data_IF_431735376566
#
_entry.id   IF_431735376566
#
_cell.length_a   1.000
_cell.length_b   1.000
_cell.length_c   1.000
_cell.angle_alpha   90.00
_cell.angle_beta   90.00
_cell.angle_gamma   90.00
#
_symmetry.space_group_name_H-M   'P 1'
#
loop_
_entity.id
_entity.type
_entity.pdbx_description
1 polymer ?
#
# COMPACT_ATOMS: atom_id res chain seq x y z
N UNK A 1 4.16 21.97 -18.19
CA UNK A 1 3.00 22.11 -18.69
C UNK A 1 2.50 20.72 -18.70
N UNK A 2 1.58 20.59 -17.85
CA UNK A 2 0.65 18.99 -17.67
C UNK A 2 0.10 19.42 -19.01
N UNK A 3 -0.43 18.65 -20.15
CA UNK A 3 -1.25 17.94 -20.86
C UNK A 3 -2.36 16.90 -19.95
N UNK A 4 -3.32 16.72 -19.94
CA UNK A 4 -4.05 16.17 -19.55
C UNK A 4 -4.51 15.14 -20.45
N UNK A 5 -4.28 13.84 -20.50
CA UNK A 5 -3.94 12.38 -21.41
C UNK A 5 -5.53 11.95 -21.22
N UNK A 6 -5.74 11.01 -22.19
CA UNK A 6 -7.24 10.71 -22.24
C UNK A 6 -7.16 9.77 -21.52
N UNK A 7 -8.52 9.87 -20.76
CA UNK A 7 -8.88 8.70 -19.74
C UNK A 7 -8.98 7.01 -20.39
N UNK A 8 -8.50 6.32 -20.10
CA UNK A 8 -8.64 4.58 -20.46
C UNK A 8 -9.29 4.17 -19.31
N UNK A 9 -10.75 3.60 -20.05
CA UNK A 9 -11.15 2.34 -18.94
C UNK A 9 -10.55 1.37 -19.25
N UNK A 10 -9.44 0.49 -17.95
CA UNK A 10 -8.88 -0.27 -18.53
C UNK A 10 -9.40 -1.57 -17.35
N UNK A 11 -9.83 -2.39 -18.20
CA UNK A 11 -10.40 -3.80 -18.11
C UNK A 11 -8.83 -4.81 -17.32
N UNK A 12 -8.31 -4.86 -16.05
CA UNK A 12 -7.41 -6.21 -15.95
C UNK A 12 -8.52 -7.11 -16.03
N UNK A 13 -8.02 -8.00 -16.87
CA UNK A 13 -8.54 -9.58 -16.64
C UNK A 13 -7.63 -10.41 -16.33
N UNK A 14 -7.66 -11.08 -15.38
CA UNK A 14 -6.85 -12.14 -15.03
C UNK A 14 -7.23 -13.45 -15.41
N UNK A 15 -6.33 -14.53 -15.55
CA UNK A 15 -6.76 -15.88 -15.60
C UNK A 15 -7.02 -16.70 -14.07
N UNK A 16 -8.14 -15.93 -13.33
CA UNK A 16 -8.63 -16.80 -12.42
C UNK A 16 -9.77 -15.98 -11.76
N UNK A 17 -10.70 -16.35 -10.63
CA UNK A 17 -11.80 -16.34 -10.08
C UNK A 17 -12.41 -15.01 -9.81
N UNK A 18 -11.23 -13.93 -10.16
CA UNK A 18 -11.74 -12.67 -9.88
C UNK A 18 -11.02 -11.45 -11.28
N UNK A 19 -12.27 -10.98 -11.49
CA UNK A 19 -12.29 -10.06 -12.51
C UNK A 19 -11.92 -8.53 -11.93
N UNK A 20 -11.06 -7.43 -11.98
CA UNK A 20 -10.97 -6.38 -11.49
C UNK A 20 -11.14 -5.28 -12.81
N UNK A 21 -12.30 -4.60 -12.14
CA UNK A 21 -12.59 -3.47 -13.17
C UNK A 21 -12.47 -2.22 -12.67
N UNK A 22 -12.12 -0.91 -13.20
CA UNK A 22 -12.32 0.13 -13.22
C UNK A 22 -11.73 1.24 -13.66
N UNK A 23 -11.49 2.69 -13.74
CA UNK A 23 -11.06 3.48 -14.30
C UNK A 23 -9.60 3.81 -13.74
N UNK A 24 -8.65 4.14 -14.14
CA UNK A 24 -7.89 4.83 -13.28
C UNK A 24 -7.49 6.31 -13.55
N UNK A 25 -7.37 7.17 -12.94
CA UNK A 25 -7.67 8.74 -13.42
C UNK A 25 -6.33 9.71 -12.82
N UNK A 26 -5.94 10.57 -13.64
CA UNK A 26 -5.15 11.63 -13.24
C UNK A 26 -3.72 11.40 -14.09
N UNK A 27 -3.98 10.54 -15.04
CA UNK A 27 -2.69 10.13 -16.07
C UNK A 27 -2.65 11.49 -16.60
N UNK A 28 -1.37 11.42 -17.28
CA UNK A 28 -0.68 12.50 -17.92
C UNK A 28 0.87 11.82 -18.70
N UNK A 29 1.40 12.60 -19.83
CA UNK A 29 2.27 11.92 -20.36
C UNK A 29 3.80 11.29 -19.64
N UNK A 30 3.68 12.29 -18.39
CA UNK A 30 4.56 12.17 -17.17
C UNK A 30 4.59 10.77 -16.21
N UNK A 31 3.28 10.24 -16.78
CA UNK A 31 2.56 9.01 -15.65
C UNK A 31 1.24 9.70 -14.88
N UNK A 32 1.04 8.81 -13.91
CA UNK A 32 -0.05 9.53 -12.79
C UNK A 32 0.04 10.34 -11.73
N UNK A 33 -0.34 11.51 -11.88
CA UNK A 33 -0.43 12.70 -10.91
C UNK A 33 -1.43 12.33 -10.31
N UNK A 34 -1.14 12.90 -8.50
CA UNK A 34 -1.98 13.13 -7.10
C UNK A 34 -1.28 14.39 -6.98
N UNK A 35 -2.45 15.75 -6.66
CA UNK A 35 -2.12 16.50 -5.75
C UNK A 35 -3.20 16.45 -4.91
N UNK A 36 -2.25 16.52 -3.51
CA UNK A 36 -2.85 16.34 -1.66
C UNK A 36 -2.19 18.22 -1.33
N UNK A 37 -3.60 18.52 -0.32
CA UNK A 37 -3.33 19.86 0.02
C UNK A 37 -2.84 19.08 1.54
N UNK A 38 -2.07 18.23 2.21
CA UNK A 38 -1.54 17.61 2.90
C UNK A 38 -0.82 16.24 2.88
N UNK A 39 -0.01 15.93 3.73
CA UNK A 39 0.74 14.69 4.02
C UNK A 39 -0.61 13.53 3.61
N UNK A 40 -0.83 12.67 3.41
CA UNK A 40 -1.32 11.81 2.97
C UNK A 40 -1.35 10.86 4.03
N UNK A 41 -2.72 10.42 4.95
CA UNK A 41 -2.43 9.39 6.43
C UNK A 41 -2.25 7.76 5.95
N UNK A 42 -1.86 7.28 7.20
CA UNK A 42 -2.02 5.66 6.75
C UNK A 42 -3.11 5.59 5.41
N UNK A 43 -4.22 5.11 5.87
CA UNK A 43 -5.13 4.74 5.02
C UNK A 43 -5.11 5.56 3.11
N UNK A 44 -4.80 6.82 3.12
CA UNK A 44 -4.67 7.23 2.27
C UNK A 44 -3.59 6.94 0.81
N UNK A 45 -2.20 7.12 1.81
CA UNK A 45 -1.16 6.35 1.57
C UNK A 45 -0.98 4.60 1.09
N UNK A 46 -2.04 3.85 1.59
CA UNK A 46 -2.46 2.78 1.27
C UNK A 46 -3.09 2.72 -0.29
N UNK A 47 -4.05 3.38 -0.18
CA UNK A 47 -4.97 3.74 -1.53
C UNK A 47 -3.59 4.18 -2.35
N UNK A 48 -2.81 5.11 -2.52
CA UNK A 48 -2.15 5.77 -3.24
C UNK A 48 -1.16 4.27 -3.91
N UNK A 49 -0.79 3.81 -2.90
CA UNK A 49 0.07 2.51 -3.35
C UNK A 49 -0.32 1.60 -4.01
N UNK A 50 -1.78 1.30 -4.21
CA UNK A 50 -3.03 0.06 -4.59
C UNK A 50 -3.05 0.68 -5.56
N UNK A 51 -3.23 2.14 -6.14
CA UNK A 51 -3.84 2.81 -7.04
C UNK A 51 -2.67 2.82 -8.26
N UNK A 52 -0.90 3.05 -7.67
CA UNK A 52 0.63 2.79 -8.24
C UNK A 52 0.64 1.09 -8.80
N UNK A 53 0.07 0.83 -8.36
CA UNK A 53 0.26 -1.18 -7.94
C UNK A 53 -0.78 -1.44 -9.57
N UNK A 54 -2.13 -0.81 -9.42
CA UNK A 54 -3.05 -1.28 -10.48
C UNK A 54 -2.41 -0.43 -11.77
N UNK A 55 -2.02 0.91 -11.86
CA UNK A 55 -1.53 1.16 -13.05
C UNK A 55 -0.01 0.64 -13.47
N UNK A 56 0.96 -0.10 -12.88
CA UNK A 56 1.85 -0.32 -13.19
C UNK A 56 1.38 -2.01 -13.72
N UNK A 57 0.59 -2.89 -12.97
CA UNK A 57 0.07 -4.09 -13.61
C UNK A 57 -0.85 -4.15 -15.11
N UNK A 58 -1.15 -3.23 -15.20
CA UNK A 58 -2.05 -2.58 -16.34
C UNK A 58 -0.78 -2.49 -17.77
N UNK A 59 0.15 -2.06 -17.43
CA UNK A 59 1.22 -2.35 -18.36
C UNK A 59 1.45 -2.78 -19.53
N UNK A 60 1.06 -2.96 -20.74
CA UNK A 60 1.45 -3.94 -21.87
C UNK A 60 2.27 -3.87 -22.58
N UNK A 61 3.55 -2.61 -22.21
CA UNK A 61 4.97 -2.17 -22.75
C UNK A 61 5.88 -1.93 -21.84
N UNK A 62 6.72 -2.55 -21.72
CA UNK A 62 8.36 -2.70 -20.81
C UNK A 62 8.94 -1.37 -21.04
N UNK A 63 8.41 -0.65 -22.15
CA UNK A 63 9.21 0.72 -22.72
C UNK A 63 7.96 2.17 -21.86
N UNK A 64 7.18 1.53 -21.68
CA UNK A 64 6.30 2.58 -21.02
C UNK A 64 6.53 3.26 -19.68
N UNK A 65 6.95 4.79 -19.52
CA UNK A 65 7.66 4.70 -18.09
C UNK A 65 6.40 4.57 -17.08
N UNK A 66 5.61 4.14 -15.97
CA UNK A 66 4.65 4.01 -14.97
C UNK A 66 4.98 4.40 -13.96
N UNK A 67 5.09 6.20 -13.68
CA UNK A 67 5.46 6.36 -12.80
C UNK A 67 4.26 7.10 -12.02
N UNK A 68 4.67 7.28 -10.57
CA UNK A 68 2.94 7.96 -10.41
C UNK A 68 3.59 9.26 -9.38
N UNK A 69 3.56 10.65 -9.75
CA UNK A 69 3.64 11.51 -8.94
C UNK A 69 2.92 12.03 -7.78
N UNK A 70 3.13 12.07 -6.43
CA UNK A 70 2.60 12.88 -5.58
C UNK A 70 2.63 14.17 -4.81
N UNK A 71 1.76 15.23 -5.48
CA UNK A 71 2.71 16.37 -5.47
C UNK A 71 1.76 17.10 -4.19
N UNK A 72 2.55 17.23 -3.36
CA UNK A 72 2.31 18.13 -1.82
C UNK A 72 2.83 19.51 -1.87
N UNK A 73 2.82 19.95 -0.38
CA UNK A 73 2.87 21.51 -0.49
C UNK A 73 4.41 21.98 -0.38
N UNK A 74 4.78 21.17 0.32
CA UNK A 74 6.19 20.88 0.66
C UNK A 74 7.30 20.12 0.03
N UNK A 75 6.63 18.54 -0.45
CA UNK A 75 7.40 18.00 -1.29
C UNK A 75 6.74 17.28 -2.48
N UNK A 76 7.36 16.26 -3.18
CA UNK A 76 6.81 15.79 -4.68
C UNK A 76 7.26 14.37 -3.94
N UNK A 77 6.26 12.98 -3.86
CA UNK A 77 6.95 12.23 -3.39
C UNK A 77 6.78 11.23 -5.31
N UNK A 78 7.59 10.38 -5.25
CA UNK A 78 7.67 9.72 -6.67
C UNK A 78 7.91 8.28 -6.14
N UNK A 79 6.92 7.57 -6.97
CA UNK A 79 6.79 6.13 -6.76
C UNK A 79 7.01 6.00 -8.27
N UNK A 80 8.29 5.02 -8.76
CA UNK A 80 8.63 4.57 -9.46
C UNK A 80 8.20 3.57 -10.09
N UNK A 81 8.34 3.34 -11.78
CA UNK A 81 7.68 2.13 -11.96
C UNK A 81 7.93 0.62 -11.75
N UNK A 82 7.08 0.37 -11.39
CA UNK A 82 7.10 -1.54 -11.02
C UNK A 82 7.09 -2.63 -12.48
N UNK A 83 8.08 -3.07 -12.84
CA UNK A 83 8.24 -4.14 -13.79
C UNK A 83 6.25 -5.09 -13.44
N UNK A 84 5.33 -4.48 -14.75
CA UNK A 84 4.08 -5.22 -15.01
C UNK A 84 4.11 -6.79 -14.32
N UNK A 85 4.82 -7.60 -15.09
CA UNK A 85 4.92 -8.90 -14.39
C UNK A 85 4.94 -8.65 -12.70
N UNK A 86 5.87 -8.16 -12.12
CA UNK A 86 5.72 -8.05 -10.75
C UNK A 86 4.56 -7.41 -10.28
N UNK A 87 4.47 -6.21 -10.74
CA UNK A 87 3.07 -5.68 -10.25
C UNK A 87 1.96 -6.70 -10.11
N UNK A 88 1.84 -7.40 -11.56
CA UNK A 88 0.19 -8.34 -11.27
C UNK A 88 0.74 -9.21 -10.24
N UNK A 89 1.93 -9.86 -9.97
CA UNK A 89 2.44 -11.15 -8.56
C UNK A 89 1.88 -10.04 -7.61
N UNK A 90 2.21 -8.59 -7.22
CA UNK A 90 1.78 -8.30 -5.92
C UNK A 90 0.17 -7.91 -5.96
N UNK A 91 -0.49 -7.52 -6.78
CA UNK A 91 -1.61 -7.71 -6.95
C UNK A 91 -2.72 -8.47 -7.09
N UNK A 92 -2.26 -9.98 -7.32
CA UNK A 92 -2.65 -11.25 -7.58
C UNK A 92 -3.04 -11.80 -6.08
N UNK A 93 -1.85 -11.50 -4.86
CA UNK A 93 -1.57 -11.55 -3.78
C UNK A 93 -2.29 -10.55 -2.96
N UNK A 94 -2.39 -9.34 -3.03
CA UNK A 94 -3.97 -8.56 -2.65
C UNK A 94 -4.87 -8.80 -2.64
N UNK A 95 -5.65 -9.53 -3.88
CA UNK A 95 -7.06 -9.94 -4.02
C UNK A 95 -6.92 -11.29 -4.05
N UNK A 96 -6.14 -12.42 -3.26
CA UNK A 96 -6.48 -13.36 -2.29
C UNK A 96 -6.53 -12.89 -0.97
N UNK A 97 -5.81 -12.10 -0.23
CA UNK A 97 -6.12 -11.55 0.67
C UNK A 97 -7.67 -10.90 1.19
N UNK A 98 -7.82 -9.71 -0.14
CA UNK A 98 -9.06 -9.45 0.32
C UNK A 98 -10.32 -10.32 -0.03
N UNK A 99 -10.30 -11.68 -0.43
CA UNK A 99 -11.05 -12.52 -1.13
C UNK A 99 -11.34 -13.15 0.33
N UNK A 100 -9.91 -13.53 1.30
CA UNK A 100 -10.23 -13.95 2.37
C UNK A 100 -10.98 -13.45 3.35
N UNK A 101 -11.05 -11.97 3.20
CA UNK A 101 -11.46 -10.22 3.91
C UNK A 101 -12.69 -10.68 4.09
N UNK A 102 -13.27 -11.38 2.79
CA UNK A 102 -15.04 -11.44 2.75
C UNK A 102 -15.61 -12.40 3.17
N UNK A 103 -14.54 -13.37 3.80
CA UNK A 103 -15.12 -14.36 4.73
C UNK A 103 -15.22 -14.51 6.49
N UNK A 104 -13.88 -13.43 6.52
CA UNK A 104 -13.75 -13.67 8.00
C UNK A 104 -12.71 -12.18 8.25
N UNK A 105 -12.63 -11.71 9.31
CA UNK A 105 -11.80 -10.32 9.69
C UNK A 105 -10.50 -10.85 9.28
N UNK A 106 -9.70 -9.79 8.95
CA UNK A 106 -8.19 -9.94 8.93
C UNK A 106 -7.68 -8.66 9.95
N UNK A 107 -6.91 -9.34 10.51
CA UNK A 107 -5.64 -8.03 11.47
C UNK A 107 -5.22 -7.19 10.45
N UNK A 108 -5.58 -6.52 9.38
CA UNK A 108 -5.11 -5.15 8.58
C UNK A 108 -5.72 -4.04 8.98
N UNK A 109 -4.83 -3.33 9.95
CA UNK A 109 -4.99 -1.85 10.42
C UNK A 109 -4.45 -0.63 9.85
N UNK A 110 -4.31 -0.21 9.11
CA UNK A 110 -4.04 0.84 7.88
C UNK A 110 -2.62 1.20 8.71
N UNK A 111 -3.12 2.12 9.82
CA UNK A 111 -1.96 2.58 10.63
C UNK A 111 -0.58 1.82 11.22
N UNK A 112 -1.12 0.62 11.89
CA UNK A 112 -0.35 -0.36 12.42
C UNK A 112 0.60 -1.08 11.71
N UNK A 113 -0.27 -1.59 10.40
CA UNK A 113 0.40 -2.69 9.76
C UNK A 113 1.55 -1.42 8.43
N UNK A 114 0.59 -0.40 8.05
CA UNK A 114 2.05 0.31 7.77
C UNK A 114 3.49 0.68 7.91
N UNK A 115 3.17 1.22 9.42
CA UNK A 115 4.46 1.08 10.15
C UNK A 115 5.34 0.14 11.09
N UNK A 116 4.44 -1.01 10.96
CA UNK A 116 5.46 -2.23 11.00
C UNK A 116 5.67 -2.63 9.66
N UNK A 117 5.51 -2.25 8.30
CA UNK A 117 6.09 -2.37 7.06
C UNK A 117 7.17 -2.10 7.20
N UNK A 118 7.09 -0.97 7.40
CA UNK A 118 7.95 0.37 7.21
C UNK A 118 9.28 -0.19 8.28
N UNK A 119 9.12 -0.48 9.30
CA UNK A 119 10.03 -1.35 10.23
C UNK A 119 10.41 -2.27 9.96
N UNK A 120 9.81 -3.00 9.50
CA UNK A 120 10.49 -4.77 8.35
C UNK A 120 11.34 -4.27 6.94
N UNK A 121 10.97 -3.66 6.40
CA UNK A 121 11.73 -2.95 5.32
C UNK A 121 12.99 -2.50 5.88
N UNK A 122 12.91 -1.52 6.64
CA UNK A 122 14.56 -1.03 7.29
C UNK A 122 15.15 -1.82 7.90
N UNK A 123 14.93 -3.35 8.32
CA UNK A 123 15.56 -3.59 9.32
C UNK A 123 15.50 -5.08 8.90
N UNK A 124 14.64 -5.02 8.10
CA UNK A 124 14.35 -7.31 8.10
C UNK A 124 14.37 -8.14 9.31
N UNK A 125 13.86 -7.41 10.10
CA UNK A 125 13.19 -8.03 11.84
C UNK A 125 12.10 -7.99 11.75
N UNK A 126 11.60 -8.85 12.38
CA UNK A 126 10.07 -9.21 12.67
C UNK A 126 9.73 -8.84 13.81
N UNK A 127 10.66 -8.43 15.20
CA UNK A 127 10.80 -7.89 16.29
C UNK A 127 10.81 -6.43 16.25
N UNK A 128 11.18 -5.72 15.80
CA UNK A 128 11.44 -3.94 15.60
C UNK A 128 10.16 -4.13 14.67
N UNK A 129 9.46 -5.03 13.77
CA UNK A 129 7.99 -4.59 12.86
C UNK A 129 6.81 -4.83 13.74
N UNK A 130 7.12 -5.94 14.75
CA UNK A 130 6.33 -6.35 15.80
C UNK A 130 5.81 -4.97 16.92
N UNK A 131 6.93 -4.17 17.74
CA UNK A 131 7.67 -3.04 18.73
C UNK A 131 6.81 -1.86 17.78
N UNK A 132 7.01 -1.69 16.63
CA UNK A 132 6.59 -1.20 15.95
C UNK A 132 4.58 -0.85 15.65
N UNK A 133 4.60 -1.60 15.23
CA UNK A 133 3.11 -2.59 15.39
C UNK A 133 2.38 -2.25 16.68
N UNK A 134 2.97 -2.41 18.01
CA UNK A 134 2.64 -2.43 19.31
C UNK A 134 2.23 -0.98 19.93
N UNK A 135 3.11 -0.43 19.27
CA UNK A 135 3.27 1.06 19.40
C UNK A 135 2.39 1.95 19.00
N UNK A 136 1.71 1.28 17.79
CA UNK A 136 0.91 1.98 16.87
C UNK A 136 -0.63 1.35 17.03
N UNK A 137 -0.71 0.34 17.95
CA UNK A 137 -1.76 -0.47 18.15
C UNK A 137 -2.43 0.12 18.90
N UNK A 138 -1.24 0.18 20.32
CA UNK A 138 -1.99 0.32 21.67
C UNK A 138 -2.11 1.92 21.10
N UNK A 139 -1.14 3.19 20.95
CA UNK A 139 -1.35 4.20 21.20
C UNK A 139 -0.84 4.77 22.26
N UNK A 140 -0.33 5.48 22.38
CA UNK A 140 -0.26 6.55 23.67
C UNK A 140 -0.68 7.64 24.59
N UNK A 141 -0.04 8.44 25.35
CA UNK A 141 -0.89 9.49 26.17
C UNK A 141 -1.12 10.16 25.53
N UNK A 142 -0.76 10.58 23.83
CA UNK A 142 -1.06 11.86 23.23
C UNK A 142 -2.21 11.45 21.81
N UNK A 143 -1.63 10.31 21.41
CA UNK A 143 -2.41 9.81 20.30
C UNK A 143 -3.00 8.33 20.62
N UNK A 144 -4.64 8.62 20.14
CA UNK A 144 -4.93 7.19 20.48
C UNK A 144 -4.88 5.88 19.40
N UNK A 145 -4.51 4.32 20.26
CA UNK A 145 -4.36 3.37 19.52
C UNK A 145 -5.26 2.91 18.24
N UNK A 146 -5.25 1.69 17.74
CA UNK A 146 -6.25 1.57 16.75
C UNK A 146 -6.80 0.89 17.46
N UNK A 147 -6.44 -0.08 18.81
CA UNK A 147 -7.50 -1.08 19.20
C UNK A 147 -8.59 -0.06 19.80
N UNK A 148 -8.59 0.80 20.26
CA UNK A 148 -9.68 2.15 21.08
C UNK A 148 -10.56 2.44 19.78
N UNK A 149 -10.58 1.88 18.87
CA UNK A 149 -11.82 2.20 17.73
C UNK A 149 -12.40 0.72 18.33
N UNK A 150 -14.03 1.56 18.20
CA UNK A 150 -14.84 0.72 18.56
C UNK A 150 -15.08 -0.90 17.65
N UNK A 151 -15.39 -0.29 16.53
CA UNK A 151 -15.08 -1.14 15.08
C UNK A 151 -13.90 -2.35 15.90
N UNK A 152 -12.59 -1.77 16.52
CA UNK A 152 -11.62 -2.84 16.20
C UNK A 152 -11.90 -4.04 17.69
N UNK A 153 -12.56 -3.00 18.59
CA UNK A 153 -13.03 -3.86 19.47
C UNK A 153 -14.27 -4.83 20.01
N UNK A 154 -14.90 -4.58 18.60
CA UNK A 154 -15.81 -5.31 18.44
C UNK A 154 -16.05 -6.75 17.84
N UNK A 155 -15.03 -6.76 17.01
CA UNK A 155 -14.11 -7.62 16.08
C UNK A 155 -13.32 -8.39 16.56
N UNK A 156 -12.03 -8.06 17.81
CA UNK A 156 -11.19 -8.79 17.85
C UNK A 156 -11.04 -8.91 19.64
N UNK A 157 -11.86 -7.78 20.12
CA UNK A 157 -12.15 -7.95 21.31
C UNK A 157 -10.70 -7.42 22.12
N UNK A 158 -10.59 -6.78 23.53
CA UNK A 158 -9.73 -5.97 24.14
C UNK A 158 -8.42 -6.60 24.66
N UNK A 159 -8.05 -7.76 24.06
CA UNK A 159 -7.07 -8.22 24.93
C UNK A 159 -5.92 -7.96 24.12
N UNK A 160 -5.01 -8.02 25.04
CA UNK A 160 -3.57 -6.99 24.74
C UNK A 160 -2.67 -7.51 24.18
N UNK A 161 -2.64 -8.89 23.81
CA UNK A 161 -1.85 -9.30 22.56
C UNK A 161 -2.44 -9.28 21.17
N UNK A 162 -4.00 -9.23 21.21
CA UNK A 162 -4.47 -8.31 20.33
C UNK A 162 -4.35 -9.46 18.65
N UNK A 163 -4.28 -9.13 17.80
CA UNK A 163 -4.79 -9.70 16.81
C UNK A 163 -3.36 -9.73 16.11
N UNK A 164 -2.35 -8.61 16.14
CA UNK A 164 -1.56 -8.26 15.90
C UNK A 164 0.04 -9.00 15.86
N UNK A 165 -0.57 -10.40 17.13
CA UNK A 165 0.97 -10.78 17.10
C UNK A 165 0.63 -11.94 16.62
N UNK A 166 -0.24 -12.67 15.96
CA UNK A 166 -1.08 -13.21 15.23
C UNK A 166 -0.32 -13.37 14.03
N UNK A 167 -0.48 -15.17 13.27
CA UNK A 167 0.25 -15.66 11.90
C UNK A 167 -0.02 -14.15 10.98
N UNK A 168 -1.23 -14.50 11.14
CA UNK A 168 -2.00 -13.88 9.91
C UNK A 168 -1.46 -12.10 9.55
N UNK A 169 -1.44 -11.79 10.40
CA UNK A 169 -0.75 -10.02 10.57
C UNK A 169 0.35 -9.70 10.21
N UNK A 170 1.50 -11.07 10.45
CA UNK A 170 2.47 -11.23 10.13
C UNK A 170 2.85 -11.34 8.54
N UNK A 171 1.80 -12.55 7.99
CA UNK A 171 1.99 -12.53 6.43
C UNK A 171 1.53 -11.69 5.99
N UNK A 172 0.21 -11.04 6.32
CA UNK A 172 -0.11 -9.45 5.82
C UNK A 172 0.87 -8.29 5.89
N UNK A 173 2.02 -7.95 6.57
CA UNK A 173 2.59 -7.24 6.81
C UNK A 173 4.00 -7.87 5.89
N UNK A 174 4.32 -8.34 5.75
CA UNK A 174 5.53 -9.46 4.88
C UNK A 174 5.24 -9.76 3.42
N UNK A 175 3.71 -10.16 3.24
CA UNK A 175 3.42 -10.57 1.83
C UNK A 175 2.81 -9.48 0.92
N UNK A 176 1.99 -8.16 1.65
CA UNK A 176 1.55 -7.28 0.95
C UNK A 176 2.36 -6.13 1.06
N UNK A 177 2.31 -5.27 2.46
CA UNK A 177 2.98 -4.50 2.56
C UNK A 177 4.59 -3.94 2.13
N UNK A 178 5.08 -4.87 3.19
CA UNK A 178 6.75 -4.67 2.72
C UNK A 178 7.46 -4.62 1.59
N UNK A 179 7.21 -5.90 0.55
CA UNK A 179 7.33 -5.90 -0.71
C UNK A 179 7.00 -4.72 -1.42
N UNK A 180 5.64 -3.80 -1.24
CA UNK A 180 4.93 -2.85 -2.26
C UNK A 180 6.14 -1.39 -1.50
N UNK A 181 6.01 -1.44 -0.10
CA UNK A 181 7.01 -0.13 0.00
C UNK A 181 8.26 -0.72 -0.71
N UNK A 182 9.38 -1.58 -0.58
CA UNK A 182 10.28 -2.04 -0.78
C UNK A 182 10.36 -1.51 -2.28
N UNK A 183 9.54 -1.78 -3.45
CA UNK A 183 9.79 -1.57 -4.90
C UNK A 183 9.15 0.02 -5.43
N UNK A 184 8.68 1.19 -4.27
CA UNK A 184 8.53 2.56 -4.50
C UNK A 184 9.91 3.08 -3.58
N UNK A 185 10.23 2.32 -2.70
CA UNK A 185 11.14 3.11 -1.63
C UNK A 185 12.48 3.17 -2.22
N UNK A 186 13.03 1.65 -2.47
CA UNK A 186 14.63 1.13 -3.57
C UNK A 186 14.96 1.95 -4.73
N UNK A 187 14.16 2.08 -5.17
CA UNK A 187 14.14 3.12 -6.46
C UNK A 187 14.16 4.70 -6.38
N UNK A 188 14.00 5.16 -5.34
CA UNK A 188 14.16 6.66 -4.95
C UNK A 188 15.80 6.46 -4.40
N UNK A 189 16.53 5.86 -3.95
CA UNK A 189 17.89 5.57 -3.33
C UNK A 189 18.56 5.48 -4.83
N UNK A 190 18.54 5.33 -6.04
CA UNK A 190 19.31 4.88 -7.44
C UNK A 190 18.94 6.50 -7.92
N UNK A 191 18.17 7.24 -8.06
CA UNK A 191 18.23 8.13 -8.64
C UNK A 191 18.75 9.54 -7.72
N UNK A 192 18.77 9.21 -6.36
CA UNK A 192 19.96 10.15 -5.52
C UNK A 192 21.29 10.02 -5.74
N UNK A 193 21.67 8.85 -6.47
CA UNK A 193 23.11 8.19 -6.52
C UNK A 193 23.43 9.14 -8.12
N UNK A 194 22.86 9.80 -8.67
CA UNK A 194 23.27 10.17 -10.02
C UNK A 194 23.56 11.59 -9.63
#
# INVERSE_FOLDING_TARGET
VFEAGSYSVTKLEWSGTITVQGSLGNLYQCGQVFYLDRKPNAPQRIALLLEHLIFCAEGSSETETRQTHIVQPEETTLYPAIPSSQAQQMLQKWLTFFNLGQTRPLPFFAKTSLAAAEAYGKKQSWEDALNKARESYHGNKVSKGQKDYTEVELVFGDEDAGPIEGVLFRRLTEELLAPLLDAVENSQSAEKAV
#
